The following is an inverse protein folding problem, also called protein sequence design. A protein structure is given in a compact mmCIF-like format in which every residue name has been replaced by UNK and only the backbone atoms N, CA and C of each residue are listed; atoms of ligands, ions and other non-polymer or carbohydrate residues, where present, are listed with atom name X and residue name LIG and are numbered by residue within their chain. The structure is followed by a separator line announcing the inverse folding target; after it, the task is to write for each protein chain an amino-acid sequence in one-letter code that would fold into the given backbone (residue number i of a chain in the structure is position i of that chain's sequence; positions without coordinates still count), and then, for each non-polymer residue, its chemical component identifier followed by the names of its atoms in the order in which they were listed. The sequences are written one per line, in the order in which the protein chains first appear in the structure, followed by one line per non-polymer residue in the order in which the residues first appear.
data_IF_370299351253
#
_entry.id   IF_370299351253
#
_cell.length_a   1.000
_cell.length_b   1.000
_cell.length_c   1.000
_cell.angle_alpha   90.00
_cell.angle_beta   90.00
_cell.angle_gamma   90.00
#
_symmetry.space_group_name_H-M   'P 1'
#
loop_
_entity.id
_entity.type
_entity.pdbx_description
1 polymer ?
#
# COMPACT_ATOMS: atom_id res chain seq x y z
N UNK A 1 -8.61 19.23 19.65
CA UNK A 1 -9.62 18.15 19.89
C UNK A 1 -9.52 17.02 20.79
N UNK A 2 -10.46 16.97 21.74
CA UNK A 2 -9.89 15.28 22.24
C UNK A 2 -9.97 14.21 21.88
N UNK A 3 -8.96 13.80 22.23
CA UNK A 3 -9.17 12.39 21.23
C UNK A 3 -10.00 11.20 22.20
N UNK A 4 -10.86 10.54 20.94
CA UNK A 4 -11.44 9.17 21.26
C UNK A 4 -11.02 7.63 21.85
N UNK A 5 -9.79 7.98 22.34
CA UNK A 5 -8.99 6.99 22.66
C UNK A 5 -8.59 7.33 24.30
N UNK A 6 -8.34 6.87 24.80
CA UNK A 6 -7.84 6.66 26.18
C UNK A 6 -6.03 6.95 26.28
N UNK A 7 -5.87 5.38 25.69
CA UNK A 7 -4.42 5.16 25.51
C UNK A 7 -4.41 4.97 23.79
N UNK A 8 -2.83 5.45 23.29
CA UNK A 8 -2.88 5.92 22.07
C UNK A 8 -3.08 4.42 20.69
N UNK A 9 -3.04 4.11 19.83
CA UNK A 9 -2.94 3.41 18.60
C UNK A 9 -1.73 3.76 18.07
N UNK A 10 -0.68 2.41 18.64
CA UNK A 10 0.63 2.23 18.24
C UNK A 10 0.43 2.15 16.27
N UNK A 11 1.49 2.71 15.93
CA UNK A 11 1.80 2.51 14.56
C UNK A 11 3.34 2.00 14.48
N UNK A 12 3.57 1.10 14.16
CA UNK A 12 4.73 0.21 13.88
C UNK A 12 5.12 0.29 12.74
N UNK A 13 6.67 1.61 12.37
CA UNK A 13 6.72 2.07 11.31
C UNK A 13 6.47 3.21 10.59
N UNK A 14 7.57 4.39 10.11
CA UNK A 14 7.27 5.93 9.76
C UNK A 14 6.97 6.35 8.63
N UNK A 15 7.39 4.98 7.49
CA UNK A 15 6.93 4.97 6.25
C UNK A 15 5.51 5.44 5.89
N UNK A 16 5.58 5.71 4.24
CA UNK A 16 4.07 5.81 3.50
C UNK A 16 2.84 5.25 4.43
N UNK A 17 2.98 3.99 4.54
CA UNK A 17 1.87 3.22 4.96
C UNK A 17 1.54 4.22 6.22
N UNK A 18 2.51 3.95 7.26
CA UNK A 18 2.13 4.51 9.01
C UNK A 18 2.15 5.83 9.03
N UNK A 19 2.72 6.94 8.22
CA UNK A 19 2.33 7.88 8.03
C UNK A 19 0.59 8.44 7.95
N UNK A 20 0.30 7.13 6.82
CA UNK A 20 -1.02 7.56 5.73
C UNK A 20 -2.04 7.20 6.99
N UNK A 21 -1.64 5.58 8.24
CA UNK A 21 -2.41 5.34 9.09
C UNK A 21 -2.44 5.79 10.28
N UNK A 22 -1.69 6.87 10.71
CA UNK A 22 -1.53 8.16 11.71
C UNK A 22 -2.69 9.04 11.36
N UNK A 23 -2.57 9.65 9.76
CA UNK A 23 -3.34 10.48 9.37
C UNK A 23 -4.79 10.58 9.55
N UNK A 24 -5.48 8.89 9.19
CA UNK A 24 -6.47 8.49 8.45
C UNK A 24 -6.98 8.10 10.16
N UNK A 25 -6.69 7.91 11.36
CA UNK A 25 -7.00 7.85 12.54
C UNK A 25 -7.37 9.06 13.29
N UNK A 26 -6.25 10.16 12.95
CA UNK A 26 -6.36 11.68 13.79
C UNK A 26 -7.78 12.01 12.88
N UNK A 27 -7.88 11.99 11.43
CA UNK A 27 -8.87 12.84 10.78
C UNK A 27 -10.22 11.93 11.58
N UNK A 28 -10.63 10.75 11.87
CA UNK A 28 -11.01 10.48 12.76
C UNK A 28 -11.66 10.51 14.41
N UNK A 29 -10.17 11.52 14.43
CA UNK A 29 -10.17 11.31 16.32
C UNK A 29 -9.97 10.61 17.15
N UNK A 30 -8.81 9.88 16.59
CA UNK A 30 -8.33 8.78 17.89
C UNK A 30 -6.93 9.34 17.53
N UNK A 31 -5.63 9.18 18.75
CA UNK A 31 -4.84 9.62 18.90
C UNK A 31 -4.16 8.60 19.06
N UNK A 32 -2.71 8.50 18.40
CA UNK A 32 -1.86 7.62 17.88
C UNK A 32 -0.60 7.82 17.67
N UNK A 33 0.68 6.93 18.26
CA UNK A 33 1.96 7.24 18.52
C UNK A 33 2.93 6.35 17.54
N UNK A 34 3.48 6.72 16.13
CA UNK A 34 4.28 6.30 15.03
C UNK A 34 5.77 6.44 15.47
N UNK A 35 6.36 4.59 15.75
CA UNK A 35 7.39 4.79 16.40
C UNK A 35 8.42 4.20 14.54
N UNK A 36 9.35 4.76 14.74
CA UNK A 36 10.15 4.52 13.39
C UNK A 36 11.59 4.32 13.77
N UNK A 37 12.30 3.23 13.35
CA UNK A 37 13.55 2.32 13.89
C UNK A 37 14.82 3.64 13.24
N UNK A 38 14.76 4.22 12.08
CA UNK A 38 15.72 5.46 11.81
C UNK A 38 16.08 6.49 13.14
N UNK A 39 16.89 7.22 13.12
CA UNK A 39 17.09 8.52 13.82
C UNK A 39 16.32 9.69 13.41
N UNK A 40 15.86 9.52 12.16
CA UNK A 40 15.18 10.10 11.34
C UNK A 40 13.51 9.89 10.51
N UNK A 41 12.57 10.60 10.23
CA UNK A 41 11.41 10.45 9.14
C UNK A 41 12.54 10.82 7.81
N UNK A 42 12.52 9.58 6.94
CA UNK A 42 13.19 9.95 5.49
C UNK A 42 12.61 8.57 4.63
N UNK A 43 12.87 8.79 3.66
CA UNK A 43 12.55 7.63 2.22
C UNK A 43 13.98 8.08 1.17
N UNK A 44 14.82 7.04 0.95
CA UNK A 44 15.75 6.80 -0.34
C UNK A 44 14.80 6.89 -1.49
N UNK A 45 15.17 7.74 -2.26
CA UNK A 45 14.33 8.54 -3.29
C UNK A 45 14.48 7.36 -4.47
N UNK A 46 13.67 7.07 -4.94
CA UNK A 46 13.55 6.68 -6.35
C UNK A 46 12.19 7.63 -7.01
N UNK A 47 11.65 7.76 -7.95
CA UNK A 47 10.23 7.76 -8.42
C UNK A 47 9.25 6.67 -8.57
N UNK A 48 8.09 7.25 -7.79
CA UNK A 48 7.06 6.40 -7.77
C UNK A 48 5.88 7.06 -8.58
N UNK A 49 4.77 6.02 -9.03
CA UNK A 49 3.72 6.62 -10.20
C UNK A 49 2.30 6.84 -8.94
N UNK A 50 1.64 7.79 -9.27
CA UNK A 50 0.53 7.70 -8.14
C UNK A 50 -0.64 7.84 -9.89
N UNK A 51 -1.40 6.76 -9.43
CA UNK A 51 -2.22 6.48 -10.22
C UNK A 51 -3.55 6.81 -9.81
N UNK A 52 -5.07 7.07 -10.30
CA UNK A 52 -6.14 7.80 -9.73
C UNK A 52 -6.75 7.55 -8.18
N UNK A 53 -6.33 6.03 -7.99
CA UNK A 53 -6.88 5.59 -6.56
C UNK A 53 -5.90 5.95 -5.42
N UNK A 54 -4.62 6.03 -5.41
CA UNK A 54 -3.70 7.03 -4.89
C UNK A 54 -4.27 8.11 -4.84
N UNK A 55 -4.31 9.03 -5.64
CA UNK A 55 -4.73 10.54 -5.59
C UNK A 55 -6.33 10.63 -4.10
N UNK A 56 -7.21 9.27 -4.44
CA UNK A 56 -8.09 9.31 -4.06
C UNK A 56 -8.12 9.05 -2.66
N UNK A 57 -6.67 8.21 -2.43
CA UNK A 57 -6.32 7.87 -0.76
C UNK A 57 -5.76 9.30 -0.27
N UNK A 58 -4.71 10.00 -0.83
CA UNK A 58 -4.53 11.21 -0.22
C UNK A 58 -4.74 12.47 -0.11
N UNK A 59 -5.77 12.78 -1.09
CA UNK A 59 -6.95 13.64 -1.24
C UNK A 59 -8.28 13.57 0.25
N UNK A 60 -8.36 12.28 0.41
CA UNK A 60 -9.16 11.91 2.07
C UNK A 60 -8.33 11.92 2.94
N UNK A 61 -7.04 11.40 3.05
CA UNK A 61 -6.07 11.99 4.20
C UNK A 61 -5.29 13.27 4.09
N UNK A 62 -6.10 14.14 3.17
CA UNK A 62 -5.57 15.60 3.62
C UNK A 62 -4.84 16.26 2.79
N UNK A 63 -3.62 15.65 2.32
CA UNK A 63 -2.36 15.64 2.12
C UNK A 63 -2.35 16.16 0.41
N UNK A 64 -3.08 15.46 -0.36
CA UNK A 64 -3.08 15.88 -1.96
C UNK A 64 -2.90 16.62 -2.39
N UNK A 65 -2.95 17.94 -1.88
CA UNK A 65 -2.96 19.23 -2.35
C UNK A 65 -1.29 19.70 -2.63
N UNK A 66 -0.39 18.87 -1.01
CA UNK A 66 1.03 19.09 -0.83
C UNK A 66 1.67 18.11 -1.64
N UNK A 67 1.05 17.51 -2.32
CA UNK A 67 1.69 15.76 -3.27
C UNK A 67 1.63 16.80 -5.07
N UNK A 68 0.72 17.40 -4.99
CA UNK A 68 0.63 18.21 -6.54
C UNK A 68 1.26 19.23 -6.85
N UNK A 69 2.00 19.36 -5.72
CA UNK A 69 2.76 20.84 -5.87
C UNK A 69 4.51 20.23 -6.47
N UNK A 70 4.41 18.89 -6.14
CA UNK A 70 6.05 18.50 -7.07
C UNK A 70 5.88 17.29 -8.02
N UNK A 71 4.13 16.76 -8.41
CA UNK A 71 3.99 16.00 -8.72
C UNK A 71 4.01 16.14 -10.40
N UNK A 72 4.77 15.14 -11.37
CA UNK A 72 4.57 15.93 -13.30
C UNK A 72 2.99 15.08 -13.16
N UNK A 73 2.28 15.65 -13.63
CA UNK A 73 1.28 15.04 -14.62
C UNK A 73 1.54 14.47 -15.89
N UNK A 74 1.52 13.23 -16.16
CA UNK A 74 1.70 12.50 -17.78
C UNK A 74 0.85 12.36 -18.54
N UNK A 75 0.85 12.20 -19.77
CA UNK A 75 0.10 12.58 -20.30
C UNK A 75 -0.12 10.91 -21.09
N UNK A 76 0.31 10.10 -21.11
CA UNK A 76 0.53 8.67 -21.61
C UNK A 76 1.04 7.21 -20.54
N UNK A 77 0.78 6.26 -20.73
CA UNK A 77 1.49 5.33 -19.97
C UNK A 77 1.78 4.39 -21.45
N UNK A 78 3.20 4.55 -21.80
CA UNK A 78 3.39 3.51 -23.17
C UNK A 78 4.19 2.67 -22.62
N UNK A 79 4.17 1.72 -23.47
CA UNK A 79 4.92 0.61 -23.33
C UNK A 79 5.51 0.11 -25.29
N UNK A 80 6.80 0.16 -24.91
CA UNK A 80 7.53 -0.46 -26.43
C UNK A 80 8.19 -1.90 -26.35
N UNK A 81 8.23 -2.44 -27.50
CA UNK A 81 9.15 -3.32 -27.58
C UNK A 81 10.43 -3.10 -27.45
N UNK A 82 11.42 -3.52 -26.42
CA UNK A 82 13.11 -3.58 -26.01
C UNK A 82 13.98 -3.75 -27.50
N UNK A 83 13.36 -4.55 -28.46
CA UNK A 83 14.11 -5.19 -28.83
C UNK A 83 13.78 -4.27 -30.80
N UNK A 84 12.29 -4.70 -31.48
CA UNK A 84 12.36 -3.99 -32.73
C UNK A 84 12.04 -1.94 -32.13
N UNK A 85 11.83 -1.98 -31.33
CA UNK A 85 11.89 -0.05 -30.93
C UNK A 85 10.36 0.31 -30.92
N UNK A 86 9.36 -1.08 -31.58
CA UNK A 86 7.68 -0.27 -31.65
C UNK A 86 6.90 -0.15 -30.53
N UNK A 87 6.38 0.76 -30.83
CA UNK A 87 5.04 1.34 -29.87
C UNK A 87 3.73 0.06 -29.68
N UNK A 88 4.11 -0.35 -29.01
CA UNK A 88 2.64 -1.45 -28.42
C UNK A 88 1.37 -1.08 -27.52
N UNK A 89 1.66 -0.46 -26.91
CA UNK A 89 0.75 -0.36 -25.95
C UNK A 89 1.07 1.94 -25.81
N UNK A 90 -0.55 2.37 -25.76
CA UNK A 90 -0.51 3.91 -25.60
C UNK A 90 -2.13 3.77 -25.11
N UNK A 91 -1.60 4.02 -23.90
CA UNK A 91 -2.81 4.72 -22.99
C UNK A 91 -2.92 6.09 -22.82
N UNK A 92 -3.75 6.84 -23.40
CA UNK A 92 -4.02 8.49 -23.31
C UNK A 92 -4.52 8.40 -21.76
N UNK A 93 -3.74 9.84 -20.97
CA UNK A 93 -3.98 10.06 -19.82
C UNK A 93 -4.66 11.68 -19.46
N UNK A 94 -5.67 11.35 -20.79
CA UNK A 94 -6.22 12.77 -21.06
C UNK A 94 -7.54 13.32 -20.13
N UNK A 95 -8.32 13.93 -20.83
CA UNK A 95 -9.30 14.20 -20.00
C UNK A 95 -10.67 13.19 -19.77
N UNK A 96 -10.67 12.35 -20.56
CA UNK A 96 -11.83 10.97 -20.42
C UNK A 96 -11.52 10.39 -19.47
N UNK A 97 -10.01 9.38 -19.36
CA UNK A 97 -9.25 9.30 -18.59
C UNK A 97 -9.80 9.77 -16.98
N UNK A 98 -9.03 11.06 -16.85
CA UNK A 98 -9.63 11.63 -15.70
C UNK A 98 -10.96 12.01 -15.20
N UNK A 99 -11.91 12.06 -16.29
CA UNK A 99 -13.45 11.95 -15.87
C UNK A 99 -13.84 10.49 -15.54
N UNK A 100 -13.13 9.60 -15.92
CA UNK A 100 -13.52 8.28 -15.61
C UNK A 100 -13.40 7.75 -14.21
N UNK A 101 -12.18 8.27 -14.12
CA UNK A 101 -11.14 7.81 -12.64
C UNK A 101 -11.15 8.75 -11.69
N UNK A 102 -11.81 9.96 -12.00
CA UNK A 102 -11.96 10.76 -10.95
C UNK A 102 -10.57 11.48 -10.57
N UNK A 103 -9.88 11.46 -10.87
CA UNK A 103 -8.50 11.68 -11.14
C UNK A 103 -7.32 11.34 -11.80
N UNK A 104 -6.27 12.59 -12.54
CA UNK A 104 -5.32 12.09 -13.34
C UNK A 104 -4.05 11.27 -12.76
N UNK A 105 -3.46 10.85 -13.59
CA UNK A 105 -2.13 10.17 -13.34
C UNK A 105 -0.95 10.92 -12.97
N UNK A 106 -0.26 10.62 -12.67
CA UNK A 106 1.00 11.84 -12.03
C UNK A 106 2.60 10.64 -11.28
N UNK A 107 3.51 11.40 -11.71
CA UNK A 107 4.82 10.65 -11.05
C UNK A 107 5.36 11.75 -10.56
N UNK A 108 6.15 11.20 -9.07
CA UNK A 108 6.78 12.15 -8.35
C UNK A 108 7.62 11.44 -7.79
N UNK A 109 8.68 12.06 -7.09
CA UNK A 109 10.00 11.20 -5.92
C UNK A 109 8.52 10.70 -5.01
N UNK A 110 9.41 9.19 -4.78
CA UNK A 110 9.02 8.64 -3.60
C UNK A 110 8.73 9.86 -2.13
N UNK A 111 10.27 10.45 -1.75
CA UNK A 111 11.00 11.31 -0.65
C UNK A 111 9.13 12.75 -0.68
N UNK A 112 9.03 13.14 -1.78
CA UNK A 112 7.81 14.05 -1.84
C UNK A 112 6.00 13.31 -1.35
N UNK A 113 6.07 11.83 -1.85
CA UNK A 113 4.65 12.00 -1.01
C UNK A 113 5.17 11.49 0.30
N UNK A 114 6.32 10.48 0.98
CA UNK A 114 6.11 10.73 2.39
C UNK A 114 6.69 12.05 3.29
N UNK A 115 7.30 13.13 2.33
CA UNK A 115 7.48 14.62 3.31
C UNK A 115 5.82 14.79 3.77
N UNK A 116 4.95 15.10 2.66
CA UNK A 116 3.41 15.47 2.45
C UNK A 116 3.04 15.01 3.43
N UNK A 117 3.25 13.22 3.41
CA UNK A 117 2.45 12.70 5.10
C UNK A 117 3.24 12.98 6.16
N UNK A 118 4.39 12.96 6.54
CA UNK A 118 5.02 13.67 7.66
C UNK A 118 4.61 15.09 7.87
N UNK A 119 4.81 16.26 7.06
CA UNK A 119 3.79 17.24 7.27
C UNK A 119 2.17 17.62 7.96
N UNK A 120 1.70 16.57 6.80
CA UNK A 120 0.25 16.33 7.41
C UNK A 120 -0.09 15.47 9.05
N UNK A 121 1.58 15.05 9.46
CA UNK A 121 0.98 14.19 10.70
C UNK A 121 1.68 15.69 11.69
N UNK A 122 2.63 15.98 11.30
CA UNK A 122 2.90 17.01 11.98
C UNK A 122 2.59 18.59 12.17
N UNK A 123 1.04 18.75 11.07
CA UNK A 123 -0.15 19.55 11.66
C UNK A 123 -0.88 18.95 13.10
N UNK A 124 -1.02 17.98 12.90
CA UNK A 124 -1.84 17.50 14.37
C UNK A 124 -1.22 16.70 15.51
N UNK A 125 -0.35 17.84 16.18
CA UNK A 125 0.68 17.34 17.12
C UNK A 125 -0.45 16.77 18.42
N UNK A 126 -1.44 17.02 18.48
CA UNK A 126 -2.29 17.04 19.36
C UNK A 126 -3.11 15.40 19.22
N UNK A 127 -2.94 14.65 18.28
CA UNK A 127 -3.74 13.16 17.76
C UNK A 127 -2.16 12.75 16.96
N UNK A 128 -1.20 13.40 16.59
CA UNK A 128 -0.05 12.22 15.91
C UNK A 128 1.01 12.55 16.62
N UNK A 129 1.58 11.61 18.04
CA UNK A 129 2.94 11.47 18.37
C UNK A 129 3.93 10.82 17.27
N UNK A 130 5.09 11.59 17.04
CA UNK A 130 6.12 10.72 15.86
C UNK A 130 7.40 10.70 16.84
N UNK A 131 7.65 9.07 17.25
CA UNK A 131 9.12 8.51 17.77
C UNK A 131 10.08 7.88 16.80
N UNK A 132 11.39 8.52 16.56
CA UNK A 132 12.25 8.08 16.08
C UNK A 132 13.30 7.47 16.80
N UNK A 133 14.50 6.63 16.46
CA UNK A 133 14.86 5.79 16.81
C UNK A 133 14.26 4.56 17.59
N UNK A 134 13.15 4.67 17.80
CA UNK A 134 12.21 3.78 18.45
C UNK A 134 11.86 2.30 17.54
N UNK A 135 12.96 1.14 17.33
CA UNK A 135 12.37 -0.09 16.48
C UNK A 135 11.30 -0.95 17.79
N UNK A 136 10.55 -1.12 16.96
CA UNK A 136 9.38 -2.04 17.61
C UNK A 136 9.86 -3.24 17.44
N UNK A 137 10.21 -4.40 17.90
CA UNK A 137 10.70 -5.66 18.51
C UNK A 137 9.72 -6.42 18.86
N UNK A 138 8.73 -6.43 19.25
CA UNK A 138 7.53 -7.15 19.31
C UNK A 138 6.43 -6.83 20.37
N UNK A 139 5.58 -7.61 20.78
CA UNK A 139 3.98 -7.35 21.15
C UNK A 139 3.63 -8.48 21.89
N UNK A 140 2.58 -7.48 22.97
CA UNK A 140 1.53 -8.74 23.53
C UNK A 140 0.55 -7.74 23.88
N UNK A 141 -0.88 -8.88 23.22
CA UNK A 141 -2.02 -8.54 23.26
C UNK A 141 -2.99 -9.18 24.13
N UNK A 142 -3.67 -8.23 25.33
CA UNK A 142 -3.68 -8.43 26.52
C UNK A 142 -5.87 -8.79 26.42
N UNK A 143 -6.17 -8.58 25.53
CA UNK A 143 -7.56 -8.46 24.81
C UNK A 143 -8.28 -7.01 24.81
N UNK A 144 -7.55 -5.96 25.68
CA UNK A 144 -8.98 -4.99 26.38
C UNK A 144 -7.62 -3.73 26.10
N UNK A 145 -5.96 -4.14 25.77
CA UNK A 145 -4.92 -3.00 25.08
C UNK A 145 -3.60 -4.06 24.78
N UNK A 146 -3.12 -3.50 24.56
CA UNK A 146 -1.66 -3.83 23.66
C UNK A 146 -0.22 -3.32 24.53
N UNK A 147 0.44 -4.27 24.52
CA UNK A 147 1.69 -3.91 24.92
C UNK A 147 2.71 -4.12 23.84
N UNK A 148 3.52 -3.02 23.31
CA UNK A 148 4.38 -3.29 22.16
C UNK A 148 5.68 -2.82 22.83
N UNK A 149 7.06 -3.30 22.73
CA UNK A 149 7.96 -3.96 23.37
C UNK A 149 9.01 -3.08 21.94
N UNK A 150 9.87 -2.06 22.55
CA UNK A 150 11.05 -1.33 21.85
C UNK A 150 12.13 -1.73 21.75
N UNK A 151 13.62 -1.64 21.83
CA UNK A 151 14.79 -1.94 21.98
C UNK A 151 14.87 -1.32 23.48
N UNK A 152 14.44 -0.03 24.15
CA UNK A 152 14.54 0.53 25.19
C UNK A 152 13.44 0.22 25.74
N UNK A 153 12.23 0.74 25.69
CA UNK A 153 10.72 0.85 26.66
C UNK A 153 9.71 -0.32 25.58
N UNK A 154 8.97 -0.19 26.90
CA UNK A 154 7.66 -1.19 26.48
C UNK A 154 6.49 0.11 26.97
N UNK A 155 5.62 0.31 25.89
CA UNK A 155 4.51 0.94 25.88
C UNK A 155 3.12 0.27 25.79
N UNK A 156 2.40 0.93 26.69
CA UNK A 156 1.07 0.47 26.65
C UNK A 156 -0.12 1.45 25.65
N UNK A 157 -0.88 0.62 24.95
CA UNK A 157 -1.76 1.37 23.88
C UNK A 157 -3.08 0.70 23.53
N UNK A 158 -4.23 0.80 23.07
CA UNK A 158 -5.26 0.36 23.11
C UNK A 158 -5.20 -0.57 21.40
N UNK A 159 -4.64 -0.23 20.45
CA UNK A 159 -4.26 -1.12 19.21
C UNK A 159 -3.19 -1.18 19.10
N UNK A 160 -2.27 -2.26 17.80
CA UNK A 160 -1.42 -1.85 17.36
C UNK A 160 -1.27 -2.15 16.02
N UNK A 161 -0.85 -1.29 14.99
CA UNK A 161 -1.08 -1.22 13.25
C UNK A 161 0.74 -1.43 13.01
N UNK A 162 0.76 -2.55 12.86
CA UNK A 162 1.63 -3.50 11.63
C UNK A 162 2.57 -2.29 10.71
N UNK A 163 3.21 -1.55 10.45
CA UNK A 163 3.19 -1.05 9.34
C UNK A 163 4.96 -1.09 9.11
N UNK A 164 5.48 -1.92 9.58
CA UNK A 164 6.81 -2.04 9.49
C UNK A 164 7.52 -2.58 8.45
N UNK A 165 6.95 -2.92 7.45
CA UNK A 165 7.14 -3.43 6.32
C UNK A 165 7.44 -4.50 5.41
N UNK A 166 8.20 -4.90 4.38
CA UNK A 166 8.20 -5.82 4.32
C UNK A 166 9.33 -7.11 4.39
N UNK A 167 9.43 -6.70 5.77
CA UNK A 167 10.86 -7.66 6.97
C UNK A 167 10.04 -7.39 8.16
N UNK A 168 8.85 -7.17 8.66
CA UNK A 168 7.55 -7.05 9.47
C UNK A 168 7.61 -8.19 10.35
N UNK A 169 7.75 -7.91 12.04
CA UNK A 169 8.28 -8.38 12.86
C UNK A 169 6.74 -8.59 13.85
N UNK A 170 5.82 -7.64 12.87
CA UNK A 170 4.95 -8.32 13.28
C UNK A 170 4.23 -8.99 12.89
N UNK A 171 3.85 -8.88 11.42
CA UNK A 171 3.83 -9.97 10.48
C UNK A 171 4.43 -11.63 11.19
N UNK A 172 5.67 -11.79 11.46
CA UNK A 172 5.72 -13.11 12.18
C UNK A 172 5.04 -13.74 13.06
N UNK A 173 5.07 -13.05 14.31
CA UNK A 173 3.91 -13.12 15.07
C UNK A 173 2.38 -13.23 14.78
N UNK A 174 1.86 -12.83 13.89
CA UNK A 174 0.25 -13.04 13.34
C UNK A 174 0.29 -14.05 12.53
N UNK A 175 0.64 -13.82 11.46
CA UNK A 175 1.02 -15.42 10.50
C UNK A 175 2.03 -16.09 10.85
N UNK A 176 3.13 -16.08 11.39
CA UNK A 176 4.14 -16.88 11.61
C UNK A 176 5.18 -17.57 10.47
N UNK A 177 4.91 -16.36 9.31
CA UNK A 177 5.54 -16.33 7.96
C UNK A 177 7.58 -15.73 8.50
N UNK A 178 8.32 -15.93 8.35
CA UNK A 178 9.62 -14.66 8.79
C UNK A 178 10.12 -13.91 8.07
N UNK A 179 10.86 -14.70 6.85
CA UNK A 179 11.16 -13.04 5.77
C UNK A 179 10.61 -13.42 4.28
N UNK A 180 10.86 -12.73 3.74
CA UNK A 180 10.36 -12.40 1.84
C UNK A 180 10.90 -13.25 1.32
N UNK A 181 10.26 -13.81 0.17
CA UNK A 181 10.73 -14.45 -0.93
C UNK A 181 11.82 -14.18 -1.82
N UNK A 182 12.86 -14.53 -1.60
CA UNK A 182 13.59 -13.64 -3.06
C UNK A 182 13.52 -14.61 -4.10
N UNK A 183 13.10 -13.31 -5.18
CA UNK A 183 12.46 -13.16 -6.90
C UNK A 183 13.75 -14.21 -7.77
N UNK A 184 14.75 -13.95 -7.22
CA UNK A 184 15.84 -13.76 -8.60
C UNK A 184 15.63 -12.45 -9.27
N UNK A 185 15.07 -11.47 -8.49
CA UNK A 185 14.53 -10.33 -9.98
C UNK A 185 15.87 -9.65 -9.33
N UNK A 186 16.34 -8.57 -10.51
CA UNK A 186 16.95 -6.95 -10.00
C UNK A 186 16.55 -6.64 -10.35
N UNK A 187 17.07 -5.02 -9.25
CA UNK A 187 16.33 -3.87 -10.16
C UNK A 187 17.70 -2.97 -9.73
N UNK A 188 17.80 -2.16 -11.25
CA UNK A 188 18.81 -1.37 -11.27
C UNK A 188 18.37 0.04 -11.14
N UNK A 189 18.60 1.28 -10.50
CA UNK A 189 17.83 2.51 -10.53
C UNK A 189 19.02 3.96 -10.43
N UNK A 190 18.20 4.69 -11.62
CA UNK A 190 19.30 5.96 -11.50
C UNK A 190 18.22 6.95 -11.47
N UNK A 191 18.51 8.26 -11.07
CA UNK A 191 17.72 9.21 -11.12
C UNK A 191 19.11 10.31 -11.59
N UNK A 192 18.47 10.89 -13.25
CA UNK A 192 19.27 11.91 -14.04
C UNK A 192 18.68 13.29 -13.26
N UNK A 193 19.62 14.18 -13.74
CA UNK A 193 19.55 15.63 -14.57
C UNK A 193 18.75 15.33 -15.82
N UNK A 194 17.65 16.30 -15.71
CA UNK A 194 16.84 16.34 -17.33
C UNK A 194 17.82 16.54 -18.52
N UNK A 195 19.04 17.37 -18.37
CA UNK A 195 19.84 17.95 -19.45
C UNK A 195 20.43 16.75 -20.00
N UNK A 196 21.28 15.56 -18.93
CA UNK A 196 21.41 14.61 -19.49
C UNK A 196 20.54 13.64 -20.25
N UNK A 197 19.73 13.52 -20.31
CA UNK A 197 18.67 12.78 -20.85
C UNK A 197 18.39 13.04 -22.30
N UNK A 198 18.86 12.02 -23.40
CA UNK A 198 18.46 12.06 -24.74
C UNK A 198 16.95 12.85 -25.14
N UNK A 199 16.95 14.01 -25.55
CA UNK A 199 15.60 14.43 -26.23
C UNK A 199 14.46 13.86 -26.75
N UNK A 200 14.93 12.82 -27.50
CA UNK A 200 13.75 11.99 -28.31
C UNK A 200 13.61 10.99 -27.19
N UNK A 201 13.99 10.99 -25.89
CA UNK A 201 13.34 9.89 -24.84
C UNK A 201 12.55 10.91 -23.87
N UNK A 202 12.46 12.46 -24.06
CA UNK A 202 12.05 13.03 -23.00
C UNK A 202 10.16 13.01 -23.07
N UNK A 203 9.45 11.98 -23.24
CA UNK A 203 8.55 11.71 -23.01
C UNK A 203 7.27 12.10 -21.98
N UNK A 204 6.50 12.66 -21.90
CA UNK A 204 5.53 13.07 -20.77
C UNK A 204 4.51 12.15 -20.74
N UNK A 205 5.50 10.93 -20.13
CA UNK A 205 4.53 9.63 -20.15
C UNK A 205 5.35 8.80 -18.98
N UNK A 206 5.02 7.72 -18.44
CA UNK A 206 5.40 6.50 -17.94
C UNK A 206 5.94 5.74 -18.62
N UNK A 207 6.84 5.18 -19.54
CA UNK A 207 7.35 4.41 -20.55
C UNK A 207 8.09 3.00 -19.70
N UNK A 208 7.60 2.34 -20.82
CA UNK A 208 8.03 0.69 -20.61
C UNK A 208 8.54 -0.01 -21.74
N UNK A 209 10.25 -0.26 -21.68
CA UNK A 209 10.72 -1.20 -22.81
C UNK A 209 10.65 -2.47 -22.19
N UNK A 210 9.55 -3.42 -23.15
CA UNK A 210 9.92 -4.64 -22.22
C UNK A 210 10.33 -5.12 -23.52
N UNK A 211 11.14 -6.56 -22.91
CA UNK A 211 12.09 -7.43 -23.80
C UNK A 211 12.28 -8.92 -22.62
N UNK A 212 13.01 -9.81 -23.25
CA UNK A 212 13.09 -11.18 -22.27
C UNK A 212 13.81 -11.09 -21.63
N UNK A 213 13.39 -11.41 -20.42
CA UNK A 213 14.06 -11.48 -19.37
C UNK A 213 14.57 -10.25 -18.09
N UNK A 214 14.10 -9.14 -19.06
CA UNK A 214 14.19 -7.64 -18.62
C UNK A 214 13.41 -6.85 -19.22
N UNK A 215 13.39 -5.32 -18.16
CA UNK A 215 12.60 -4.34 -18.33
C UNK A 215 12.83 -2.84 -18.17
N UNK A 216 12.89 -1.76 -18.87
CA UNK A 216 13.23 -0.35 -18.67
C UNK A 216 12.16 0.19 -18.62
N UNK A 217 12.20 0.89 -17.20
CA UNK A 217 11.16 1.76 -16.93
C UNK A 217 12.00 3.02 -17.10
N UNK A 218 11.19 4.49 -17.34
CA UNK A 218 11.47 5.75 -17.23
C UNK A 218 10.58 6.83 -17.13
N UNK A 219 10.83 8.33 -16.44
CA UNK A 219 9.79 9.25 -16.44
C UNK A 219 9.94 10.08 -15.95
N UNK A 220 9.68 11.41 -16.15
CA UNK A 220 10.34 12.67 -15.13
C UNK A 220 9.65 12.79 -14.00
N UNK A 221 10.63 13.60 -13.38
CA UNK A 221 9.88 13.78 -11.81
C UNK A 221 10.11 15.11 -11.67
N UNK A 222 10.08 15.95 -10.31
CA UNK A 222 10.10 17.38 -9.66
C UNK A 222 10.00 18.14 -11.15
N UNK A 223 8.75 18.35 -11.65
CA UNK A 223 8.66 19.54 -12.70
C UNK A 223 9.46 19.44 -13.38
N UNK A 224 10.19 18.13 -14.07
CA UNK A 224 10.98 18.18 -15.35
C UNK A 224 12.61 18.39 -15.03
N UNK A 225 12.72 18.87 -13.73
CA UNK A 225 14.21 18.52 -13.43
C UNK A 225 15.15 17.39 -13.50
N UNK A 226 14.38 16.56 -12.59
CA UNK A 226 14.64 15.11 -12.77
C UNK A 226 14.41 14.17 -13.81
N UNK A 227 14.53 12.68 -13.58
CA UNK A 227 14.22 11.83 -14.89
C UNK A 227 14.47 10.39 -14.09
N UNK A 228 14.04 9.66 -13.82
CA UNK A 228 13.40 8.50 -13.20
C UNK A 228 13.95 7.08 -14.20
N UNK A 229 15.07 6.80 -14.06
CA UNK A 229 15.10 5.00 -14.76
C UNK A 229 15.38 4.39 -13.93
N UNK A 230 14.40 2.80 -13.97
CA UNK A 230 14.56 2.00 -13.45
C UNK A 230 14.91 0.82 -14.69
N UNK A 231 15.69 0.07 -14.44
CA UNK A 231 15.90 -1.35 -14.94
C UNK A 231 16.25 -2.90 -14.37
N UNK A 232 15.12 -3.10 -14.81
CA UNK A 232 14.81 -4.78 -14.34
C UNK A 232 15.19 -6.04 -14.54
N UNK A 233 16.15 -6.67 -14.30
CA UNK A 233 16.31 -7.85 -14.80
C UNK A 233 15.85 -9.22 -13.98
N UNK A 234 15.45 -10.28 -14.65
CA UNK A 234 15.13 -11.60 -14.39
C UNK A 234 16.30 -12.70 -14.25
N UNK A 235 16.70 -13.02 -13.20
CA UNK A 235 17.80 -13.86 -13.09
C UNK A 235 17.49 -14.71 -11.93
N UNK A 236 18.65 -16.12 -11.20
CA UNK A 236 18.62 -16.94 -10.79
C UNK A 236 19.53 -16.11 -9.05
N UNK A 237 19.36 -14.80 -8.99
CA UNK A 237 20.10 -13.94 -7.87
C UNK A 237 19.79 -14.67 -6.33
N UNK A 238 20.42 -15.42 -6.01
CA UNK A 238 19.73 -15.48 -5.01
C UNK A 238 20.78 -14.90 -3.60
N UNK A 239 21.66 -13.57 -3.69
CA UNK A 239 22.27 -12.91 -2.75
C UNK A 239 22.72 -11.70 -3.50
N UNK A 240 22.60 -10.72 -2.65
CA UNK A 240 23.33 -8.91 -3.35
C UNK A 240 21.87 -8.32 -2.81
N UNK A 241 22.25 -6.95 -2.67
CA UNK A 241 22.01 -5.42 -3.04
C UNK A 241 20.84 -4.96 -2.22
N UNK A 242 20.90 -4.42 -0.96
CA UNK A 242 19.82 -3.16 -0.58
C UNK A 242 20.81 -2.31 -0.90
N UNK A 243 19.77 -1.46 -1.82
CA UNK A 243 21.26 0.24 -2.16
C UNK A 243 22.27 0.15 -2.30
N UNK A 244 23.01 -1.05 -3.23
CA UNK A 244 24.49 -1.28 -3.53
C UNK A 244 24.58 -0.28 -4.45
N UNK A 245 25.96 -0.26 -4.73
CA UNK A 245 26.33 0.65 -6.02
C UNK A 245 26.73 -0.28 -7.00
N UNK A 246 26.20 -0.16 -8.00
CA UNK A 246 26.61 -1.02 -9.68
C UNK A 246 27.11 -0.10 -10.42
N UNK A 247 28.23 -0.31 -11.12
CA UNK A 247 28.86 0.07 -12.55
C UNK A 247 27.87 -0.14 -13.68
N UNK A 248 27.90 1.06 -14.70
CA UNK A 248 27.15 0.67 -16.21
C UNK A 248 27.86 -0.22 -16.56
N UNK A 249 28.96 -0.74 -16.52
CA UNK A 249 29.92 -2.24 -17.01
C UNK A 249 29.08 -3.39 -16.34
N UNK A 250 29.08 -3.28 -15.33
CA UNK A 250 27.79 -4.23 -14.93
C UNK A 250 26.55 -4.35 -15.11
N UNK A 251 25.79 -3.50 -15.57
CA UNK A 251 24.42 -3.31 -16.04
C UNK A 251 24.02 -3.54 -17.42
N UNK A 252 24.88 -3.18 -18.24
CA UNK A 252 24.51 -2.72 -19.47
C UNK A 252 24.51 -4.38 -20.52
N UNK A 253 25.56 -4.94 -20.00
CA UNK A 253 25.87 -6.21 -20.56
C UNK A 253 24.36 -7.15 -21.03
N UNK A 254 23.40 -7.13 -19.70
CA UNK A 254 21.76 -7.36 -19.35
C UNK A 254 20.90 -7.30 -20.66
N UNK A 255 20.88 -5.71 -21.46
CA UNK A 255 20.15 -5.28 -21.95
C UNK A 255 20.96 -4.90 -23.61
N UNK A 256 22.02 -5.98 -23.94
CA UNK A 256 22.56 -5.81 -25.20
C UNK A 256 22.16 -6.26 -26.77
N UNK A 257 20.51 -6.94 -26.12
CA UNK A 257 19.86 -7.06 -27.09
C UNK A 257 18.68 -6.23 -27.44
N UNK A 258 18.72 -4.80 -26.70
CA UNK A 258 17.80 -3.64 -26.82
C UNK A 258 18.48 -2.95 -27.90
N UNK A 259 17.22 -2.87 -28.48
CA UNK A 259 17.55 -1.48 -29.54
C UNK A 259 17.78 -0.04 -29.26
N UNK A 260 18.39 1.00 -30.09
CA UNK A 260 19.41 2.06 -29.76
C UNK A 260 19.05 2.56 -28.79
N UNK A 261 17.49 3.22 -28.75
CA UNK A 261 16.97 3.95 -28.57
C UNK A 261 17.10 3.92 -26.11
N UNK A 262 16.34 2.87 -25.68
CA UNK A 262 16.71 3.00 -24.44
C UNK A 262 18.40 2.34 -24.22
N UNK A 263 19.15 2.01 -24.53
CA UNK A 263 20.65 1.46 -24.24
C UNK A 263 21.25 3.10 -24.49
N UNK A 264 20.84 3.86 -25.22
CA UNK A 264 21.38 5.67 -24.68
C UNK A 264 21.35 5.87 -23.66
N UNK A 265 19.72 5.40 -23.16
CA UNK A 265 19.04 6.29 -22.17
C UNK A 265 20.01 4.78 -20.70
N UNK A 266 19.85 4.37 -21.28
CA UNK A 266 20.99 3.12 -19.74
C UNK A 266 22.64 3.17 -19.94
N UNK A 267 22.99 3.93 -21.29
CA UNK A 267 24.41 4.40 -20.97
C UNK A 267 24.90 6.14 -20.35
N UNK A 268 23.55 6.35 -19.91
CA UNK A 268 23.81 8.32 -19.53
C UNK A 268 24.40 7.72 -18.07
N UNK A 269 23.52 7.07 -16.70
CA UNK A 269 24.24 7.11 -15.93
C UNK A 269 25.51 6.73 -15.62
N UNK A 270 25.99 7.61 -14.43
CA UNK A 270 27.76 6.91 -14.22
C UNK A 270 27.78 6.43 -13.10
N UNK A 271 26.55 5.61 -12.83
CA UNK A 271 26.38 4.80 -11.21
C UNK A 271 24.71 4.37 -11.57
N UNK A 272 24.67 3.20 -10.86
CA UNK A 272 23.60 2.61 -10.72
C UNK A 272 23.35 2.38 -9.19
N UNK A 273 22.06 2.33 -8.53
CA UNK A 273 21.46 2.06 -7.53
C UNK A 273 21.18 0.52 -8.01
N UNK A 274 21.41 -0.18 -7.18
CA UNK A 274 20.75 -2.05 -7.29
C UNK A 274 19.93 -2.43 -6.02
N UNK A 275 18.88 -3.20 -6.18
CA UNK A 275 18.29 -3.78 -5.13
C UNK A 275 17.73 -5.15 -5.84
N UNK A 276 17.88 -6.28 -5.00
CA UNK A 276 17.29 -7.82 -4.72
C UNK A 276 15.99 -7.62 -4.56
N UNK A 277 15.26 -7.92 -5.82
CA UNK A 277 13.49 -7.85 -5.54
C UNK A 277 13.25 -8.70 -4.77
N UNK A 278 12.17 -8.89 -3.55
CA UNK A 278 11.73 -9.43 -2.90
C UNK A 278 10.03 -9.08 -2.68
N UNK A 279 9.09 -10.62 -2.48
CA UNK A 279 8.53 -10.27 -2.11
C UNK A 279 7.44 -11.57 -1.27
N UNK A 280 6.20 -11.07 -0.82
CA UNK A 280 5.72 -12.21 0.41
C UNK A 280 4.49 -12.79 -0.56
N UNK A 281 4.22 -13.97 0.02
CA UNK A 281 2.93 -14.80 -0.31
C UNK A 281 1.60 -14.38 0.06
N UNK A 282 0.63 -14.19 -0.77
CA UNK A 282 -0.92 -13.86 -0.12
C UNK A 282 -1.11 -14.89 1.26
N UNK A 283 -1.54 -14.25 2.34
CA UNK A 283 -2.06 -14.66 3.35
C UNK A 283 -3.88 -13.99 3.57
N UNK A 284 -4.74 -14.79 4.09
CA UNK A 284 -5.59 -14.16 4.71
C UNK A 284 -5.81 -14.06 6.06
N UNK A 285 -4.87 -13.67 6.26
CA UNK A 285 -4.97 -13.47 8.56
C UNK A 285 -4.24 -12.35 8.55
N UNK A 286 -4.85 -11.12 8.09
CA UNK A 286 -3.71 -9.78 8.56
C UNK A 286 -3.84 -9.26 10.01
N UNK A 287 -5.13 -9.54 10.38
CA UNK A 287 -5.42 -8.89 12.09
C UNK A 287 -5.85 -10.37 12.89
N UNK A 288 -5.51 -9.71 14.26
CA UNK A 288 -5.85 -10.89 15.17
C UNK A 288 -6.12 -10.25 16.93
N UNK A 289 -6.95 -10.19 17.12
CA UNK A 289 -7.71 -9.90 18.33
C UNK A 289 -7.15 -7.62 17.73
N UNK A 290 -6.60 -7.16 18.62
CA UNK A 290 -6.20 -5.91 18.60
C UNK A 290 -4.99 -5.30 17.55
N UNK A 291 -4.79 -6.45 17.16
CA UNK A 291 -3.20 -6.00 16.19
C UNK A 291 -3.64 -6.21 14.59
N UNK A 292 -3.15 -5.39 14.08
CA UNK A 292 -3.52 -6.15 12.48
C UNK A 292 -2.26 -4.96 11.78
N UNK A 293 -1.75 -5.67 10.00
CA UNK A 293 -0.85 -5.33 9.34
C UNK A 293 -1.56 -4.83 8.48
N UNK A 294 -0.29 -3.60 7.60
CA UNK A 294 -0.80 -2.72 6.77
C UNK A 294 0.19 -2.34 5.66
N UNK A 295 -0.13 -2.37 4.33
CA UNK A 295 0.84 -2.29 3.98
C UNK A 295 2.16 -3.34 3.18
N UNK A 296 3.40 -3.19 3.08
CA UNK A 296 3.93 -3.97 2.47
C UNK A 296 4.60 -5.17 3.73
N UNK A 297 3.70 -4.37 5.00
CA UNK A 297 3.56 -5.76 6.26
C UNK A 297 2.80 -6.94 5.86
N UNK A 298 1.46 -6.32 5.22
CA UNK A 298 0.43 -7.17 4.85
C UNK A 298 0.72 -8.13 3.43
N UNK A 299 1.12 -7.28 2.59
CA UNK A 299 0.82 -7.51 0.82
C UNK A 299 2.16 -6.93 0.24
N UNK A 300 3.08 -7.25 0.41
CA UNK A 300 4.22 -7.25 -0.15
C UNK A 300 4.49 -7.96 -1.72
N UNK A 301 4.81 -6.61 -2.23
CA UNK A 301 4.42 -7.28 -3.30
C UNK A 301 5.89 -6.89 -4.73
N UNK A 302 6.04 -7.29 -6.05
CA UNK A 302 6.91 -6.45 -6.81
C UNK A 302 6.34 -5.37 -7.72
N UNK A 303 7.09 -4.48 -8.10
CA UNK A 303 6.71 -2.95 -8.30
C UNK A 303 6.05 -3.22 -9.54
N UNK A 304 5.88 -3.83 -10.02
CA UNK A 304 5.49 -4.05 -11.68
C UNK A 304 4.10 -3.21 -11.82
N UNK A 305 3.31 -3.55 -10.95
CA UNK A 305 1.97 -2.55 -11.04
C UNK A 305 2.09 -1.12 -10.63
N UNK A 306 3.41 -0.66 -10.04
CA UNK A 306 3.28 0.64 -9.45
C UNK A 306 2.18 1.19 -8.29
N UNK A 307 1.74 0.02 -7.24
CA UNK A 307 0.60 0.22 -6.88
C UNK A 307 0.72 -0.48 -5.11
N UNK A 308 1.99 -0.53 -4.67
CA UNK A 308 2.42 -0.78 -3.38
C UNK A 308 1.76 0.33 -2.31
N UNK A 309 2.23 1.28 -2.62
CA UNK A 309 2.39 2.40 -2.31
C UNK A 309 0.59 3.04 -1.50
N UNK A 310 0.30 2.72 -3.25
CA UNK A 310 -1.51 3.09 -3.26
C UNK A 310 -1.94 2.36 -2.64
N UNK A 311 -2.00 1.03 -2.56
CA UNK A 311 -2.47 -0.25 -1.94
C UNK A 311 -2.54 0.11 -0.76
N UNK A 312 -1.14 1.10 0.35
CA UNK A 312 -0.73 0.74 1.52
C UNK A 312 -1.76 2.39 2.16
N UNK A 313 -1.88 3.45 1.09
CA UNK A 313 -2.67 4.76 1.60
C UNK A 313 -4.25 4.29 1.32
N UNK A 314 -4.27 3.22 0.73
CA UNK A 314 -5.92 2.96 0.57
C UNK A 314 -5.97 1.94 1.35
N UNK A 315 -5.48 1.45 2.56
CA UNK A 315 -5.36 0.76 3.20
C UNK A 315 -5.70 1.69 4.90
N UNK A 316 -4.65 2.65 4.76
CA UNK A 316 -4.81 3.48 5.91
C UNK A 316 -6.19 4.26 6.19
N UNK A 317 -6.65 4.88 5.08
CA UNK A 317 -7.97 4.83 4.88
C UNK A 317 -8.97 4.16 5.24
N UNK A 318 -8.68 3.02 4.79
CA UNK A 318 -9.77 1.93 5.34
C UNK A 318 -10.00 1.69 6.66
N UNK A 319 -9.00 1.46 7.18
CA UNK A 319 -8.41 1.32 8.49
C UNK A 319 -9.26 2.48 9.07
N UNK A 320 -8.44 4.07 9.28
CA UNK A 320 -9.31 5.18 9.66
C UNK A 320 -10.61 4.68 9.68
N UNK A 321 -11.51 4.76 8.67
CA UNK A 321 -12.76 4.25 8.14
C UNK A 321 -13.57 3.36 9.40
N UNK A 322 -12.93 2.14 9.41
CA UNK A 322 -13.15 0.93 10.05
C UNK A 322 -13.02 1.42 11.76
N UNK A 323 -12.09 1.90 11.75
CA UNK A 323 -11.81 2.56 13.27
C UNK A 323 -13.11 3.39 13.58
N UNK A 324 -13.46 3.94 12.77
CA UNK A 324 -14.84 5.01 12.92
C UNK A 324 -16.11 4.38 13.27
N UNK A 325 -16.43 3.19 11.94
CA UNK A 325 -17.61 2.76 12.12
C UNK A 325 -17.55 1.77 13.41
N UNK A 326 -16.90 1.11 13.77
CA UNK A 326 -16.76 0.20 15.37
C UNK A 326 -16.64 1.27 16.76
N UNK A 327 -16.67 2.79 16.34
CA UNK A 327 -16.49 3.65 17.86
C UNK A 327 -15.11 3.51 18.33
N UNK A 328 -14.76 3.16 17.71
CA UNK A 328 -13.52 2.80 18.56
C UNK A 328 -13.11 1.61 19.18
N UNK A 329 -13.64 0.34 19.21
CA UNK A 329 -13.79 -1.40 19.31
C UNK A 329 -12.92 -1.56 18.43
N UNK A 330 -11.39 -1.60 18.19
CA UNK A 330 -10.29 -2.07 17.40
C UNK A 330 -10.17 -3.48 16.93
N UNK A 331 -10.84 -4.25 18.16
CA UNK A 331 -10.92 -5.29 17.62
C UNK A 331 -11.44 -6.02 16.10
N UNK A 332 -13.03 -5.13 16.28
CA UNK A 332 -14.18 -4.94 15.54
C UNK A 332 -13.52 -4.23 14.45
N UNK A 333 -12.92 -3.35 14.44
CA UNK A 333 -12.23 -2.44 13.25
C UNK A 333 -11.39 -3.36 12.75
N UNK A 334 -10.29 -3.56 13.48
CA UNK A 334 -9.21 -4.42 12.25
C UNK A 334 -10.06 -5.43 11.53
N UNK A 335 -11.12 -6.04 11.90
CA UNK A 335 -11.84 -7.54 11.53
C UNK A 335 -12.35 -6.95 9.95
N UNK A 336 -13.23 -5.74 9.92
CA UNK A 336 -13.70 -5.01 8.99
C UNK A 336 -12.69 -4.69 8.29
N UNK A 337 -11.76 -3.91 8.63
CA UNK A 337 -10.80 -3.45 7.79
C UNK A 337 -9.76 -4.78 6.79
N UNK A 338 -9.70 -5.67 7.63
CA UNK A 338 -9.49 -6.89 6.61
C UNK A 338 -10.61 -7.30 5.77
N UNK A 339 -11.64 -7.38 5.55
CA UNK A 339 -12.28 -7.69 5.35
C UNK A 339 -12.69 -6.98 4.16
N UNK A 340 -12.79 -5.68 3.90
CA UNK A 340 -12.75 -4.74 3.11
C UNK A 340 -11.54 -4.72 2.38
N UNK A 341 -10.33 -5.29 2.79
CA UNK A 341 -9.07 -4.84 2.13
C UNK A 341 -8.08 -6.15 1.46
N UNK A 342 -8.91 -7.16 2.09
CA UNK A 342 -8.54 -8.43 1.39
C UNK A 342 -8.35 -8.77 0.21
N UNK A 343 -9.03 -9.26 -0.25
CA UNK A 343 -9.31 -9.80 -2.28
C UNK A 343 -9.10 -8.76 -2.94
N UNK A 344 -9.02 -6.87 -2.39
CA UNK A 344 -8.39 -6.31 -3.03
C UNK A 344 -7.18 -6.24 -3.44
N UNK A 345 -5.91 -5.60 -2.23
CA UNK A 345 -4.74 -5.91 -2.20
C UNK A 345 -4.06 -7.18 -2.83
N UNK A 346 -4.77 -7.99 -2.18
CA UNK A 346 -4.16 -9.50 -2.92
C UNK A 346 -4.29 -9.84 -4.33
N UNK A 347 -5.70 -9.37 -4.92
CA UNK A 347 -5.64 -9.39 -6.48
C UNK A 347 -4.51 -8.72 -7.27
N UNK A 348 -4.05 -7.10 -6.34
CA UNK A 348 -2.90 -6.41 -7.00
C UNK A 348 -1.44 -6.87 -6.85
N UNK A 349 -1.61 -7.66 -5.51
CA UNK A 349 -0.11 -8.50 -5.40
C UNK A 349 0.19 -9.61 -6.24
N UNK A 350 -1.07 -10.39 -6.63
CA UNK A 350 -1.09 -11.23 -7.44
C UNK A 350 -0.55 -10.60 -8.85
N UNK A 351 -1.48 -9.53 -9.31
CA UNK A 351 -1.31 -8.95 -10.70
C UNK A 351 0.30 -9.14 -10.70
N UNK A 352 0.70 -8.35 -9.80
CA UNK A 352 2.20 -7.55 -9.67
C UNK A 352 3.35 -9.07 -9.59
N UNK A 353 2.80 -10.15 -8.94
CA UNK A 353 3.91 -10.36 -8.42
C UNK A 353 3.97 -12.11 -9.34
N UNK A 354 2.63 -12.95 -10.31
CA UNK A 354 2.40 -13.35 -11.19
C UNK A 354 2.29 -13.20 -12.67
N UNK A 355 1.27 -12.24 -12.85
CA UNK A 355 0.59 -11.88 -14.21
C UNK A 355 1.41 -10.88 -14.80
N UNK A 356 1.39 -9.97 -14.50
CA UNK A 356 2.31 -8.54 -15.55
C UNK A 356 3.75 -8.65 -15.79
N UNK A 357 4.65 -9.20 -15.23
CA UNK A 357 5.82 -9.92 -15.43
C UNK A 357 5.67 -10.72 -16.64
N UNK A 358 4.64 -11.64 -17.19
CA UNK A 358 4.67 -12.18 -18.18
C UNK A 358 4.21 -11.75 -19.53
N UNK A 359 3.75 -10.31 -18.97
CA UNK A 359 3.62 -9.66 -20.24
C UNK A 359 5.13 -8.69 -20.70
N UNK A 360 5.54 -8.57 -19.36
CA UNK A 360 7.05 -7.47 -19.48
C UNK A 360 7.83 -8.49 -20.19
N UNK A 361 8.13 -9.83 -20.20
CA UNK A 361 9.07 -10.64 -19.97
C UNK A 361 9.25 -11.69 -20.81
N UNK A 362 8.31 -11.56 -21.79
CA UNK A 362 7.90 -12.73 -22.74
C UNK A 362 9.38 -13.72 -23.55
N UNK A 363 9.75 -14.57 -24.08
CA UNK A 363 10.59 -14.78 -24.88
C UNK A 363 10.44 -14.26 -26.02
N UNK A 364 11.55 -14.03 -27.00
CA UNK A 364 12.01 -13.62 -27.94
C UNK A 364 11.64 -14.83 -29.06
N UNK A 365 10.75 -14.06 -30.50
CA UNK A 365 10.36 -15.11 -31.21
C UNK A 365 9.11 -15.01 -31.09
N UNK A 366 8.00 -15.72 -31.32
CA UNK A 366 6.47 -16.36 -31.22
C UNK A 366 6.26 -15.54 -30.38
N UNK A 367 6.52 -15.57 -29.10
CA UNK A 367 5.64 -15.34 -28.13
C UNK A 367 5.77 -13.47 -27.97
N UNK A 368 7.14 -13.01 -28.43
CA UNK A 368 7.17 -11.46 -28.32
C UNK A 368 6.26 -11.00 -29.33
N UNK A 369 6.04 -11.57 -30.71
CA UNK A 369 4.99 -11.30 -31.73
C UNK A 369 3.63 -11.09 -31.62
N UNK A 370 3.28 -12.71 -30.64
CA UNK A 370 1.91 -12.62 -30.35
C UNK A 370 1.26 -11.67 -29.24
N UNK A 371 2.72 -11.38 -28.10
CA UNK A 371 2.42 -9.82 -27.57
C UNK A 371 2.29 -8.58 -27.58
N UNK A 372 2.76 -8.50 -28.47
CA UNK A 372 2.75 -7.21 -29.44
C UNK A 372 1.13 -6.88 -30.25
N UNK A 373 1.21 -8.37 -30.97
CA UNK A 373 -0.39 -8.44 -31.86
C UNK A 373 -1.48 -7.85 -30.41
N UNK A 374 -1.88 -8.70 -29.50
CA UNK A 374 -2.77 -8.77 -28.70
C UNK A 374 -2.82 -7.70 -28.12
N UNK A 375 -1.83 -6.03 -28.11
CA UNK A 375 -2.00 -4.87 -27.84
C UNK A 375 -1.92 -4.14 -29.10
N UNK A 376 -1.53 -4.24 -30.03
CA UNK A 376 -1.69 -3.56 -30.91
C UNK A 376 -2.91 -2.91 -31.88
N UNK A 377 -3.47 -1.85 -31.31
CA UNK A 377 -4.98 -1.42 -32.03
C UNK A 377 -5.54 -1.31 -31.17
N UNK A 378 -5.45 -1.63 -29.73
CA UNK A 378 -6.49 -1.61 -28.65
C UNK A 378 -6.80 0.37 -28.19
N UNK A 379 -8.01 -0.15 -28.44
CA UNK A 379 -8.75 1.14 -27.79
C UNK A 379 -8.30 1.77 -26.79
N UNK A 380 -8.17 2.93 -26.31
CA UNK A 380 -8.18 3.70 -24.96
C UNK A 380 -8.82 3.04 -23.90
N UNK A 381 -10.29 2.94 -24.53
CA UNK A 381 -11.53 2.43 -23.85
C UNK A 381 -11.21 1.01 -23.05
N UNK A 382 -10.64 0.06 -24.29
CA UNK A 382 -10.66 -0.96 -23.41
C UNK A 382 -9.39 -1.42 -22.53
N UNK A 383 -8.37 0.04 -22.92
CA UNK A 383 -7.34 -0.03 -21.74
C UNK A 383 -7.96 0.65 -20.31
N UNK A 384 -9.18 1.60 -20.14
CA UNK A 384 -9.47 1.85 -19.18
C UNK A 384 -10.28 0.92 -18.66
N UNK A 385 -11.27 -0.08 -19.13
CA UNK A 385 -11.89 -1.05 -18.83
C UNK A 385 -11.28 -2.46 -17.90
N UNK A 386 -10.19 -2.81 -18.85
CA UNK A 386 -8.83 -3.13 -18.27
C UNK A 386 -8.40 -3.00 -16.84
N UNK A 387 -8.42 -1.82 -16.77
CA UNK A 387 -7.54 -1.06 -15.54
C UNK A 387 -8.66 -0.58 -14.77
N UNK A 388 -10.00 -0.23 -14.81
CA UNK A 388 -11.23 0.14 -13.68
C UNK A 388 -10.77 -0.69 -12.59
N UNK A 389 -10.51 -1.77 -12.09
CA UNK A 389 -11.07 -2.36 -10.66
C UNK A 389 -9.75 -2.09 -9.80
N UNK A 390 -8.55 -1.45 -10.74
CA UNK A 390 -7.66 -0.86 -10.06
C UNK A 390 -7.25 0.69 -9.44
N UNK A 391 -7.82 1.17 -10.88
CA UNK A 391 -7.59 2.72 -10.86
C UNK A 391 -9.03 3.15 -9.80
N UNK A 392 -10.36 2.56 -9.92
CA UNK A 392 -11.29 3.42 -9.52
C UNK A 392 -11.22 3.24 -8.07
N UNK A 393 -11.44 4.36 -7.27
CA UNK A 393 -11.66 4.04 -6.01
C UNK A 393 -12.21 3.51 -5.25
N UNK A 394 -12.64 2.91 -4.64
CA UNK A 394 -13.36 1.87 -3.53
C UNK A 394 -14.09 3.04 -2.90
N UNK A 395 -15.49 2.14 -2.04
CA UNK A 395 -16.61 3.18 -1.37
C UNK A 395 -15.85 3.47 -0.42
N UNK A 396 -15.07 3.27 0.56
CA UNK A 396 -14.44 3.29 1.78
C UNK A 396 -13.57 4.55 1.66
N UNK A 397 -12.90 4.88 0.30
CA UNK A 397 -12.38 6.24 -0.32
C UNK A 397 -13.09 7.52 -0.19
N UNK A 398 -13.89 7.21 -1.21
CA UNK A 398 -14.64 8.16 -1.79
C UNK A 398 -15.60 8.56 -0.79
N UNK A 399 -15.92 7.64 0.31
CA UNK A 399 -17.24 8.14 1.49
C UNK A 399 -16.36 8.76 2.69
N UNK A 400 -15.33 8.18 2.83
CA UNK A 400 -14.01 8.60 3.66
C UNK A 400 -14.60 9.98 4.91
N UNK A 401 -14.39 10.82 3.84
CA UNK A 401 -14.76 12.39 4.32
C UNK A 401 -16.26 12.98 4.73
N UNK A 402 -17.06 12.17 4.02
CA UNK A 402 -18.91 12.19 4.21
C UNK A 402 -19.34 11.75 5.90
N UNK A 403 -18.49 10.99 6.09
CA UNK A 403 -19.11 10.23 7.51
C UNK A 403 -18.74 11.04 8.33
N UNK A 404 -17.45 11.63 8.28
CA UNK A 404 -16.95 12.65 9.07
C UNK A 404 -17.90 13.93 9.85
N UNK A 405 -18.26 14.78 8.51
CA UNK A 405 -19.70 15.67 8.85
C UNK A 405 -21.17 15.22 9.12
N UNK A 406 -21.43 13.92 8.72
CA UNK A 406 -22.77 13.57 9.59
C UNK A 406 -22.70 13.71 10.97
N UNK A 407 -21.31 13.21 11.72
CA UNK A 407 -21.22 12.83 13.15
C UNK A 407 -21.51 14.31 13.52
N UNK A 408 -20.29 15.11 13.15
CA UNK A 408 -20.71 16.64 13.65
C UNK A 408 -21.85 17.47 13.71
N UNK A 409 -22.82 16.70 12.78
CA UNK A 409 -24.41 17.36 13.50
C UNK A 409 -25.40 16.68 13.95
N UNK A 410 -24.84 15.31 14.59
CA UNK A 410 -25.42 14.86 15.77
C UNK A 410 -25.58 15.51 17.34
N UNK A 411 -26.79 16.30 17.88
CA UNK A 411 -26.81 16.96 19.33
C UNK A 411 -26.17 15.55 20.03
N UNK A 412 -25.36 16.14 21.23
CA UNK A 412 -25.08 15.30 21.97
C UNK A 412 -27.08 14.88 22.90
N UNK A 413 -26.72 13.82 23.08
CA UNK A 413 -28.35 13.26 23.47
C UNK A 413 -28.18 13.64 25.10
N UNK A 414 -29.29 13.72 25.48
CA UNK A 414 -29.20 14.31 26.90
C UNK A 414 -28.94 13.55 27.75
N UNK A 415 -27.62 13.67 28.79
CA UNK A 415 -27.38 12.64 29.86
C UNK A 415 -28.48 12.17 30.70
N UNK A 416 -29.31 11.11 31.02
CA UNK A 416 -30.39 10.95 31.86
C UNK A 416 -29.71 11.01 33.16
N UNK A 417 -30.04 11.83 34.06
CA UNK A 417 -29.66 12.01 35.63
C UNK A 417 -30.12 10.89 36.01
N UNK A 418 -29.40 10.15 37.03
CA UNK A 418 -29.67 8.87 37.76
C UNK A 418 -30.36 9.10 39.01
N UNK A 419 -31.92 8.84 39.09
CA UNK A 419 -32.61 9.20 39.88
C UNK A 419 -32.62 8.04 40.86
N UNK A 420 -32.35 8.37 42.12
CA UNK A 420 -32.21 7.42 43.12
C UNK A 420 -33.52 7.22 43.67
N UNK A 421 -34.42 6.17 43.30
CA UNK A 421 -35.52 5.63 44.88
C UNK A 421 -34.99 4.70 45.12
N UNK A 422 -35.92 5.10 46.32
CA UNK A 422 -35.84 4.00 47.96
C UNK A 422 -36.36 2.54 47.57
N UNK A 423 -35.77 1.81 48.15
CA UNK A 423 -36.53 0.51 48.39
C UNK A 423 -38.29 0.24 49.27
N UNK A 424 -39.00 -0.05 48.98
CA UNK A 424 -39.64 -1.06 50.19
C UNK A 424 -40.34 -2.29 49.68
N UNK A 425 -39.75 -3.13 50.53
CA UNK A 425 -40.28 -4.36 50.58
C UNK A 425 -42.14 -4.75 50.55
N UNK A 426 -42.35 -5.83 49.74
CA UNK A 426 -43.03 -6.93 50.67
C UNK A 426 -43.20 -8.17 49.60
N UNK A 427 -43.64 -9.65 50.12
CA UNK A 427 -43.14 -10.30 49.33
C UNK A 427 -44.83 -11.24 49.65
N UNK A 428 -44.70 -12.41 49.02
CA UNK A 428 -45.61 -12.94 48.82
C UNK A 428 -45.38 -14.65 48.00
N UNK A 429 -44.60 -15.68 48.51
CA UNK A 429 -45.25 -16.93 48.02
C UNK A 429 -45.85 -17.61 47.14
N UNK A 430 -45.00 -18.57 46.30
CA UNK A 430 -45.35 -19.87 45.87
C UNK A 430 -45.81 -20.23 45.04
N UNK A 431 -45.59 -20.97 44.13
CA UNK A 431 -45.48 -22.46 43.71
C UNK A 431 -45.25 -23.49 42.77
N UNK A 432 -44.54 -24.46 42.86
CA UNK A 432 -43.85 -25.44 42.04
C UNK A 432 -44.59 -25.87 41.31
N UNK A 433 -43.96 -26.76 39.76
CA UNK A 433 -44.17 -27.95 39.39
C UNK A 433 -42.95 -28.29 38.57
N UNK A 434 -42.60 -29.04 38.25
CA UNK A 434 -41.67 -29.94 37.82
C UNK A 434 -42.22 -31.25 36.56
N UNK A 435 -42.08 -32.20 35.96
CA UNK A 435 -41.13 -32.19 35.17
C UNK A 435 -41.19 -32.91 34.00
N UNK A 436 -39.99 -33.49 33.08
CA UNK A 436 -39.56 -34.04 32.76
C UNK A 436 -40.38 -34.34 30.31
N UNK A 437 -39.24 -34.48 29.57
CA UNK A 437 -39.05 -36.22 29.04
C UNK A 437 -38.09 -36.15 27.77
N UNK A 438 -37.43 -36.59 28.06
CA UNK A 438 -36.36 -36.87 27.17
C UNK A 438 -36.63 -38.62 26.95
N UNK A 439 -36.01 -39.45 25.58
CA UNK A 439 -35.68 -38.84 24.09
C UNK A 439 -36.20 -39.89 23.20
N UNK A 440 -35.85 -40.62 21.58
CA UNK A 440 -34.77 -41.41 22.02
C UNK A 440 -33.74 -41.23 20.33
N UNK A 441 -32.31 -41.35 21.12
CA UNK A 441 -31.70 -42.19 19.56
C UNK A 441 -31.78 -42.83 18.84
N UNK A 442 -31.55 -43.19 17.35
CA UNK A 442 -30.59 -44.57 16.67
C UNK A 442 -29.90 -43.88 15.47
N UNK A 443 -28.79 -44.04 15.47
CA UNK A 443 -28.35 -45.02 14.68
C UNK A 443 -28.16 -45.01 13.28
N UNK A 444 -26.66 -45.14 13.01
CA UNK A 444 -25.49 -45.37 11.99
C UNK A 444 -25.88 -46.00 10.89
N UNK A 445 -25.29 -45.35 9.57
CA UNK A 445 -24.28 -46.44 8.78
C UNK A 445 -23.24 -46.19 7.92
N UNK A 446 -22.06 -46.40 8.21
CA UNK A 446 -20.89 -46.41 6.66
C UNK A 446 -21.05 -47.95 6.66
N UNK A 447 -20.63 -48.24 4.91
CA UNK A 447 -19.48 -47.78 4.78
C UNK A 447 -19.18 -47.90 3.03
N UNK A 448 -18.02 -47.92 2.61
CA UNK A 448 -17.32 -47.83 1.49
C UNK A 448 -17.45 -47.58 -0.33
N UNK A 449 -16.85 -46.93 -0.14
CA UNK A 449 -15.64 -47.09 -1.46
C UNK A 449 -14.96 -46.19 -1.76
#
# INVERSE_FOLDING_TARGET
MRPRNAEPVIVAGGGIGGLAAALALARKGFHSVVFEQASQFGEIGAGIQIAPNAWHALDALGVGGLVKKEAVFIEHLLMFDGVSGEKVVDIPLDKRFAKRFGNPYAVTHRADIHGSLLDGCKALPELIELRTSARVTGFEDHGTAVVVKTEKDQIRGTALVGADGGKSVIREKIVGDTLPLITGHMCYRAVLDINDVPKDLRFAAATLWAAHNAHIVHYPLRGWKLFNLVATIIGKHTSGGHNELAQPEEVLPFFSHYCDKPLKLMRTPKEFRRWMLLHREPVDNWSRGRVTLLGDAAHFMLQYMAQGAAMAMEDAVCLGLSADEADGDFATAFGNYQEKRLVRATRVQISANKLVGMIFHVPDGLERLVRNDMYRGRSAERFYDALEWVFSAPDYVRNFAARGAARSRRPSAPRKAASRAAARSTGSRARAARPARRPPSRRRASPAR
#
